data_IF_192152056705
#
_entry.id   IF_192152056705
#
_cell.length_a   1.000
_cell.length_b   1.000
_cell.length_c   1.000
_cell.angle_alpha   90.00
_cell.angle_beta   90.00
_cell.angle_gamma   90.00
#
_symmetry.space_group_name_H-M   'P 1'
#
loop_
_entity.id
_entity.type
_entity.pdbx_description
1 polymer ?
#
# COMPACT_ATOMS: atom_id res chain seq x y z
N UNK A 1 14.86 14.93 3.53
CA UNK A 1 14.52 16.47 2.95
C UNK A 1 15.74 17.68 2.56
N UNK A 2 15.69 18.26 1.50
CA UNK A 2 17.14 19.01 1.44
C UNK A 2 16.60 20.18 2.83
N UNK A 3 17.68 20.22 3.21
CA UNK A 3 17.54 21.39 4.65
C UNK A 3 17.20 22.51 4.28
N UNK A 4 18.04 23.38 3.14
CA UNK A 4 17.99 24.44 2.77
C UNK A 4 16.33 24.70 2.62
N UNK A 5 15.24 23.83 1.93
CA UNK A 5 13.99 23.48 1.35
C UNK A 5 13.34 23.66 2.55
N UNK A 6 13.38 23.07 3.34
CA UNK A 6 12.80 23.10 5.07
C UNK A 6 13.14 24.34 5.50
N UNK A 7 13.89 24.94 5.51
CA UNK A 7 14.26 26.57 6.47
C UNK A 7 13.27 27.69 5.38
N UNK A 8 13.42 27.10 4.15
CA UNK A 8 12.76 28.00 3.79
C UNK A 8 11.24 28.04 3.90
N UNK A 9 10.47 27.00 4.15
CA UNK A 9 9.23 26.77 4.56
C UNK A 9 9.22 27.41 5.90
N UNK A 10 9.94 27.25 6.83
CA UNK A 10 9.67 27.73 8.26
C UNK A 10 9.07 29.12 8.29
N UNK A 11 9.51 29.81 7.25
CA UNK A 11 9.09 31.57 7.25
C UNK A 11 7.37 31.70 6.96
N UNK A 12 7.52 30.53 5.70
CA UNK A 12 5.90 30.63 5.54
C UNK A 12 4.90 30.15 6.20
N UNK A 13 5.19 29.54 7.40
CA UNK A 13 4.61 28.79 8.25
C UNK A 13 4.13 29.43 9.25
N UNK A 14 5.51 30.39 9.68
CA UNK A 14 5.05 31.26 10.75
C UNK A 14 4.48 32.47 10.43
N UNK A 15 4.44 33.18 9.10
CA UNK A 15 4.13 34.40 8.71
C UNK A 15 2.83 34.20 7.09
N UNK A 16 2.53 33.02 7.65
CA UNK A 16 1.05 32.44 6.31
C UNK A 16 -0.39 33.30 7.00
N UNK A 17 -0.68 33.95 5.89
CA UNK A 17 -1.71 34.93 5.80
C UNK A 17 -2.86 34.19 6.17
N UNK A 18 -4.02 35.16 7.17
CA UNK A 18 -5.26 34.78 7.98
C UNK A 18 -5.99 33.65 7.19
N UNK A 19 -5.95 34.12 5.62
CA UNK A 19 -6.79 32.98 5.02
C UNK A 19 -6.19 31.83 4.10
N UNK A 20 -5.08 31.55 4.65
CA UNK A 20 -3.95 30.79 3.83
C UNK A 20 -3.98 28.84 4.94
N UNK A 21 -4.36 27.90 4.25
CA UNK A 21 -3.87 26.68 4.73
C UNK A 21 -3.04 26.07 3.87
N UNK A 22 -1.90 25.56 4.28
CA UNK A 22 -0.65 24.92 4.12
C UNK A 22 -1.15 23.60 4.78
N UNK A 23 -0.85 22.45 3.73
CA UNK A 23 -1.00 21.02 3.62
C UNK A 23 0.61 20.45 3.22
N UNK A 24 1.27 19.64 4.21
CA UNK A 24 2.15 18.89 4.10
C UNK A 24 2.12 17.73 4.05
N UNK A 25 2.22 17.03 3.28
CA UNK A 25 2.20 15.46 3.24
C UNK A 25 3.61 14.77 3.77
N UNK A 26 3.51 13.77 4.27
CA UNK A 26 4.74 13.02 5.07
C UNK A 26 4.87 11.77 4.94
N UNK A 27 5.49 10.88 5.16
CA UNK A 27 5.22 9.51 5.16
C UNK A 27 5.13 8.97 6.72
N UNK A 28 6.20 9.60 7.69
CA UNK A 28 5.96 9.82 8.97
C UNK A 28 6.17 11.11 9.39
N UNK A 29 5.74 11.99 10.85
CA UNK A 29 6.33 13.09 11.34
C UNK A 29 7.78 13.52 11.30
N UNK A 30 8.17 11.70 11.58
CA UNK A 30 9.69 12.20 12.19
C UNK A 30 10.86 11.98 11.26
N UNK A 31 10.64 11.96 10.16
CA UNK A 31 11.37 12.61 8.73
C UNK A 31 11.17 14.08 8.25
N UNK A 32 10.22 14.38 9.18
CA UNK A 32 10.73 16.45 9.14
C UNK A 32 11.54 16.91 10.05
N UNK A 33 11.73 18.15 9.85
CA UNK A 33 12.44 18.80 11.10
C UNK A 33 11.61 19.03 12.12
N UNK A 34 12.12 18.85 13.68
CA UNK A 34 11.14 19.34 14.21
C UNK A 34 10.68 20.55 14.69
N UNK A 35 11.52 21.91 13.84
CA UNK A 35 11.00 22.89 14.02
C UNK A 35 9.77 23.45 12.57
N UNK A 36 9.60 22.04 12.12
CA UNK A 36 8.56 22.11 11.43
C UNK A 36 6.88 21.74 11.70
N UNK A 37 7.49 20.54 12.57
CA UNK A 37 6.43 19.62 13.60
C UNK A 37 5.64 20.45 14.44
N UNK A 38 6.78 21.43 15.11
CA UNK A 38 6.15 22.05 16.31
C UNK A 38 5.25 23.14 15.69
N UNK A 39 4.97 23.58 14.69
CA UNK A 39 4.20 24.64 13.84
C UNK A 39 3.29 24.12 13.00
N UNK A 40 2.93 22.70 12.85
CA UNK A 40 2.07 22.29 12.44
C UNK A 40 1.18 21.13 13.26
N UNK A 41 -0.41 21.05 13.17
CA UNK A 41 -0.95 20.43 13.65
C UNK A 41 -0.90 19.10 12.79
N UNK A 42 -0.61 18.03 13.39
CA UNK A 42 -0.60 16.44 12.78
C UNK A 42 -1.78 15.69 12.38
N UNK A 43 -2.57 15.44 11.47
CA UNK A 43 -3.47 14.65 11.06
C UNK A 43 -2.53 13.12 10.79
N UNK A 44 -2.90 12.27 11.76
CA UNK A 44 -2.61 10.86 11.51
C UNK A 44 -3.77 9.95 10.81
N UNK A 45 -3.50 10.05 8.87
CA UNK A 45 -4.83 9.41 8.66
C UNK A 45 -4.11 7.66 8.83
N UNK A 46 -5.15 7.15 8.94
CA UNK A 46 -5.62 5.85 9.43
C UNK A 46 -6.18 4.76 7.93
N UNK A 47 -6.03 3.51 7.74
CA UNK A 47 -7.17 2.81 6.99
C UNK A 47 -8.24 2.74 7.35
N UNK A 48 -9.33 3.16 6.60
CA UNK A 48 -10.98 3.21 6.67
C UNK A 48 -10.45 1.82 6.53
N UNK A 49 -12.49 1.31 8.03
CA UNK A 49 -12.67 0.05 7.11
C UNK A 49 -13.00 -0.33 6.00
N UNK A 50 -13.10 -1.72 5.71
CA UNK A 50 -13.20 -2.30 4.22
C UNK A 50 -14.47 -1.95 3.62
N UNK A 51 -15.77 -2.00 4.49
CA UNK A 51 -17.03 -1.47 4.52
C UNK A 51 -17.21 -0.19 3.49
N UNK A 52 -16.18 0.54 4.58
CA UNK A 52 -17.03 1.87 4.33
C UNK A 52 -15.69 2.33 2.99
N UNK A 53 -14.93 1.48 2.57
CA UNK A 53 -14.46 1.94 0.81
C UNK A 53 -14.90 0.92 0.13
N UNK A 54 -16.00 -0.02 0.38
CA UNK A 54 -16.56 -1.27 -0.61
C UNK A 54 -17.68 0.02 -0.60
N UNK A 55 -18.31 0.59 0.41
CA UNK A 55 -19.58 1.97 0.07
C UNK A 55 -19.39 2.91 -0.57
N UNK A 56 -18.49 3.86 -0.87
CA UNK A 56 -17.82 4.58 -1.46
C UNK A 56 -17.49 4.02 -2.70
N UNK A 57 -17.47 2.92 -3.08
CA UNK A 57 -17.07 2.55 -4.77
C UNK A 57 -18.69 2.18 -5.41
N UNK A 58 -19.37 1.60 -4.33
CA UNK A 58 -20.93 1.29 -4.89
C UNK A 58 -21.27 2.51 -4.84
N UNK A 59 -21.44 3.35 -4.30
CA UNK A 59 -21.72 4.62 -4.54
C UNK A 59 -21.78 5.32 -5.69
N UNK A 60 -20.29 5.18 -6.32
CA UNK A 60 -19.43 5.75 -7.55
C UNK A 60 -20.16 5.04 -8.62
N UNK A 61 -20.87 3.92 -8.61
CA UNK A 61 -21.47 2.88 -9.63
C UNK A 61 -20.23 2.04 -10.04
N UNK A 62 -19.24 1.40 -9.12
CA UNK A 62 -18.81 0.51 -9.78
C UNK A 62 -19.59 -1.21 -8.84
N UNK A 63 -19.63 -2.11 -9.65
CA UNK A 63 -20.27 -3.08 -9.18
C UNK A 63 -19.58 -4.10 -7.97
N UNK A 64 -20.95 -4.41 -7.05
CA UNK A 64 -20.44 -4.60 -5.94
C UNK A 64 -19.40 -5.73 -5.69
N UNK A 65 -19.25 -6.72 -6.51
CA UNK A 65 -18.46 -8.26 -6.28
C UNK A 65 -16.86 -7.01 -6.51
N UNK A 66 -16.94 -6.36 -7.51
CA UNK A 66 -15.28 -5.40 -8.03
C UNK A 66 -15.39 -4.61 -6.53
N UNK A 67 -16.45 -4.07 -6.10
CA UNK A 67 -16.14 -3.01 -5.12
C UNK A 67 -15.06 -3.33 -4.32
N UNK A 68 -16.00 -4.81 -3.45
CA UNK A 68 -15.22 -5.52 -2.16
C UNK A 68 -14.13 -6.00 -2.75
N UNK A 69 -13.61 -6.85 -3.79
CA UNK A 69 -12.55 -6.83 -4.56
C UNK A 69 -11.29 -5.68 -4.05
N UNK A 70 -11.96 -5.00 -4.95
CA UNK A 70 -10.81 -3.43 -4.48
C UNK A 70 -10.75 -3.04 -3.53
N UNK A 71 -12.02 -2.82 -2.54
CA UNK A 71 -11.57 -2.23 -1.06
C UNK A 71 -10.85 -3.36 -0.54
N UNK A 72 -10.80 -4.21 0.02
CA UNK A 72 -9.86 -5.29 0.12
C UNK A 72 -8.50 -5.04 -0.92
N UNK A 73 -7.82 -4.92 -1.89
CA UNK A 73 -7.15 -5.06 -2.25
C UNK A 73 -6.21 -3.53 -2.03
N UNK A 74 -7.38 -2.85 -2.06
CA UNK A 74 -6.92 -1.29 -1.30
C UNK A 74 -6.26 -1.37 0.05
N UNK A 75 -6.51 -2.29 0.91
CA UNK A 75 -6.52 -1.75 2.56
C UNK A 75 -6.91 -0.96 3.33
N UNK A 76 -8.12 -0.48 2.92
CA UNK A 76 -8.54 0.81 3.82
C UNK A 76 -8.00 2.04 3.04
N UNK A 77 -7.80 2.04 1.65
CA UNK A 77 -6.86 3.53 0.95
C UNK A 77 -7.83 4.13 0.13
N UNK A 78 -8.81 4.50 0.50
CA UNK A 78 -10.11 4.92 -0.35
C UNK A 78 -9.58 5.76 -1.78
N UNK A 79 -8.09 6.14 -1.42
CA UNK A 79 -7.90 7.02 -2.73
C UNK A 79 -6.97 5.85 -3.98
N UNK A 80 -6.63 5.41 -3.23
CA UNK A 80 -6.35 3.52 -3.62
C UNK A 80 -6.77 3.20 -4.65
N UNK A 81 -8.29 2.64 -4.04
CA UNK A 81 -9.00 2.31 -4.35
C UNK A 81 -9.62 2.39 -5.53
N UNK A 82 -10.14 4.37 -5.86
CA UNK A 82 -10.01 4.89 -6.69
C UNK A 82 -9.56 4.55 -8.17
N UNK A 83 -7.78 4.88 -7.55
CA UNK A 83 -7.34 4.12 -8.84
C UNK A 83 -6.94 3.26 -9.39
N UNK A 84 -7.37 2.16 -8.94
CA UNK A 84 -7.58 0.61 -9.21
C UNK A 84 -8.90 0.27 -9.80
N UNK A 85 -10.04 1.60 -9.82
CA UNK A 85 -11.36 1.38 -10.63
C UNK A 85 -11.36 2.27 -12.26
N UNK A 86 -10.01 3.52 -12.36
CA UNK A 86 -9.86 4.34 -13.19
C UNK A 86 -8.61 3.57 -13.93
N UNK A 87 -7.18 2.35 -13.70
CA UNK A 87 -6.51 2.30 -14.02
C UNK A 87 -6.13 0.53 -14.05
N UNK A 88 -6.41 0.04 -14.32
CA UNK A 88 -7.16 -1.89 -15.10
C UNK A 88 -5.59 -2.01 -14.78
N UNK A 89 -4.43 -1.50 -15.22
CA UNK A 89 -2.70 -1.94 -15.73
C UNK A 89 -2.38 -2.33 -13.99
N UNK A 90 -2.62 -1.64 -13.18
CA UNK A 90 -2.19 -1.39 -11.67
C UNK A 90 -2.63 -2.70 -10.82
N UNK A 91 -3.94 -3.79 -11.48
CA UNK A 91 -4.39 -4.70 -11.22
C UNK A 91 -3.48 -5.93 -11.67
N UNK A 92 -3.47 -6.11 -13.39
CA UNK A 92 -2.74 -6.71 -14.27
C UNK A 92 -1.39 -6.54 -13.72
N UNK A 93 -0.39 -5.66 -12.71
CA UNK A 93 0.79 -5.66 -12.74
C UNK A 93 1.25 -6.43 -11.02
N UNK A 94 0.06 -6.07 -10.54
CA UNK A 94 -0.45 -6.86 -8.83
C UNK A 94 -0.22 -8.25 -9.34
N UNK A 95 -1.24 -9.05 -10.15
CA UNK A 95 -1.43 -9.88 -10.57
C UNK A 95 -0.07 -10.89 -11.01
N UNK A 96 0.52 -10.07 -11.82
CA UNK A 96 2.22 -10.73 -12.27
C UNK A 96 2.84 -10.70 -11.48
N UNK A 97 3.17 -10.25 -10.33
CA UNK A 97 4.06 -10.10 -9.38
C UNK A 97 3.29 -11.02 -8.42
N UNK A 98 2.16 -11.21 -8.31
CA UNK A 98 1.66 -12.61 -7.46
C UNK A 98 1.99 -13.51 -7.64
N UNK A 99 2.13 -13.65 -9.05
CA UNK A 99 2.55 -15.27 -10.18
C UNK A 99 3.80 -15.26 -10.00
N UNK A 100 4.74 -14.12 -10.18
CA UNK A 100 5.98 -14.08 -9.78
C UNK A 100 6.53 -14.52 -9.30
N UNK A 101 5.70 -14.26 -7.46
CA UNK A 101 6.05 -14.83 -6.38
C UNK A 101 5.77 -16.46 -6.42
N UNK A 102 4.67 -16.95 -6.58
CA UNK A 102 4.12 -18.44 -6.63
C UNK A 102 4.91 -19.11 -7.55
N UNK A 103 5.52 -18.66 -8.57
CA UNK A 103 6.27 -19.65 -9.12
C UNK A 103 8.10 -19.37 -8.66
N UNK A 104 8.60 -18.09 -8.13
CA UNK A 104 9.82 -18.60 -6.93
C UNK A 104 9.61 -18.94 -6.02
N UNK A 105 8.56 -19.76 -5.31
CA UNK A 105 8.74 -20.17 -4.01
C UNK A 105 9.20 -21.25 -4.24
N UNK A 106 8.52 -22.16 -4.68
CA UNK A 106 9.35 -23.57 -5.33
C UNK A 106 11.24 -23.71 -6.17
N UNK A 107 11.37 -22.19 -6.94
CA UNK A 107 12.13 -22.28 -7.59
C UNK A 107 13.79 -22.33 -6.86
N UNK A 108 14.83 -22.74 -7.56
CA UNK A 108 16.39 -22.85 -7.92
C UNK A 108 16.60 -21.27 -6.93
N UNK A 109 17.65 -21.51 -6.59
CA UNK A 109 18.45 -20.15 -6.44
C UNK A 109 19.12 -19.48 -7.41
N UNK A 110 19.32 -19.88 -8.14
CA UNK A 110 19.92 -19.32 -9.61
C UNK A 110 18.71 -18.94 -10.39
N UNK A 111 17.19 -18.85 -10.37
CA UNK A 111 16.17 -18.89 -10.85
C UNK A 111 15.80 -17.36 -9.65
N UNK A 112 15.72 -17.56 -8.53
CA UNK A 112 15.53 -16.43 -7.75
C UNK A 112 16.79 -15.04 -7.90
N UNK A 113 17.78 -15.29 -8.00
CA UNK A 113 19.00 -14.54 -8.17
C UNK A 113 18.59 -13.93 -9.61
N UNK A 114 18.41 -14.67 -10.48
CA UNK A 114 18.29 -13.80 -11.87
C UNK A 114 17.24 -13.68 -12.04
N UNK A 115 15.93 -13.43 -10.96
CA UNK A 115 14.91 -12.19 -11.14
C UNK A 115 15.26 -11.42 -10.50
N UNK A 116 16.12 -11.24 -9.28
CA UNK A 116 16.01 -10.54 -8.20
C UNK A 116 16.93 -9.39 -9.30
N UNK A 117 18.06 -10.00 -10.29
CA UNK A 117 18.89 -8.97 -10.85
C UNK A 117 17.96 -8.05 -12.08
N UNK A 118 17.29 -8.61 -12.68
CA UNK A 118 16.30 -8.42 -13.66
C UNK A 118 15.52 -7.39 -12.82
N UNK A 119 14.81 -7.77 -11.69
CA UNK A 119 13.93 -6.48 -10.70
C UNK A 119 14.80 -5.17 -10.59
N UNK A 120 15.84 -5.57 -9.79
CA UNK A 120 17.02 -4.36 -9.24
C UNK A 120 16.98 -3.09 -10.24
N UNK A 121 17.18 -3.86 -11.66
CA UNK A 121 16.90 -2.40 -12.73
C UNK A 121 15.91 -1.45 -12.95
N UNK A 122 14.85 -1.70 -12.46
CA UNK A 122 13.90 -0.89 -12.11
C UNK A 122 13.41 -0.56 -10.38
N UNK A 123 13.88 0.79 -10.31
CA UNK A 123 13.80 0.77 -8.58
C UNK A 123 11.85 0.74 -8.54
N UNK A 124 11.55 1.25 -8.87
CA UNK A 124 10.25 1.45 -9.30
C UNK A 124 9.21 0.13 -8.81
N UNK A 125 9.46 -0.63 -10.17
CA UNK A 125 9.09 -1.69 -10.09
C UNK A 125 9.62 -2.79 -8.67
N UNK A 126 10.92 -2.64 -8.38
CA UNK A 126 11.29 -3.64 -7.19
C UNK A 126 10.42 -3.05 -6.19
N UNK A 127 10.24 -1.80 -5.34
CA UNK A 127 9.50 -1.26 -4.68
C UNK A 127 7.89 -1.75 -4.79
N UNK A 128 7.57 -1.85 -5.91
CA UNK A 128 6.01 -2.04 -6.61
C UNK A 128 5.84 -3.80 -5.95
N UNK A 129 6.96 -4.43 -6.54
CA UNK A 129 6.92 -5.98 -6.06
C UNK A 129 7.17 -6.73 -4.85
N UNK A 130 8.05 -5.47 -4.01
CA UNK A 130 8.23 -5.61 -2.21
C UNK A 130 6.79 -5.28 -1.55
N UNK A 131 6.47 -4.67 -1.89
CA UNK A 131 4.68 -3.65 -1.59
C UNK A 131 3.96 -4.89 -1.37
N UNK A 132 3.36 -5.26 -2.54
CA UNK A 132 2.62 -6.38 -2.90
C UNK A 132 3.01 -7.86 -2.39
N UNK A 133 4.11 -8.11 -2.03
CA UNK A 133 4.85 -9.43 -1.66
C UNK A 133 4.40 -9.26 0.20
N UNK A 134 4.70 -8.12 0.52
CA UNK A 134 4.71 -7.92 1.90
C UNK A 134 3.10 -8.09 2.64
N UNK A 135 2.53 -7.67 1.72
CA UNK A 135 0.97 -7.78 1.69
C UNK A 135 0.55 -9.01 1.55
N UNK A 136 1.02 -9.85 0.74
CA UNK A 136 0.69 -11.31 0.72
C UNK A 136 1.12 -12.11 1.88
N UNK A 137 2.64 -12.32 2.34
CA UNK A 137 2.99 -12.88 2.94
C UNK A 137 2.28 -12.21 4.86
N UNK A 138 1.65 -10.96 4.72
CA UNK A 138 0.92 -10.67 6.27
C UNK A 138 -0.35 -11.11 5.85
N UNK A 139 -1.02 -11.43 4.95
CA UNK A 139 -2.15 -12.36 4.90
C UNK A 139 -1.89 -13.87 5.41
N UNK A 140 -0.66 -14.64 4.74
CA UNK A 140 -0.23 -16.08 4.78
C UNK A 140 -0.35 -15.89 6.56
N UNK A 141 0.76 -14.61 7.03
CA UNK A 141 0.83 -14.78 8.81
C UNK A 141 -0.40 -14.64 9.54
N UNK A 142 -1.35 -14.00 9.17
CA UNK A 142 -2.77 -14.08 9.61
C UNK A 142 -3.25 -14.94 9.90
N UNK A 143 -3.38 -15.90 8.57
CA UNK A 143 -4.49 -17.34 8.71
C UNK A 143 -3.26 -17.89 9.47
N UNK A 144 -1.90 -18.14 9.63
CA UNK A 144 -1.12 -18.95 11.13
C UNK A 144 -1.22 -18.76 12.14
N UNK A 145 -1.57 -17.26 12.05
CA UNK A 145 -2.46 -16.98 13.48
C UNK A 145 -3.55 -16.70 13.92
N UNK A 146 -3.93 -17.27 13.12
CA UNK A 146 -5.87 -17.60 13.46
C UNK A 146 -6.37 -16.21 14.04
N UNK A 147 -6.01 -15.13 13.42
CA UNK A 147 -6.19 -13.98 13.22
C UNK A 147 -7.60 -13.47 12.56
N UNK A 148 -9.13 -13.06 12.88
CA UNK A 148 -9.83 -12.74 12.20
C UNK A 148 -9.71 -11.28 11.29
N UNK A 149 -8.82 -10.55 11.12
CA UNK A 149 -8.33 -9.31 10.76
C UNK A 149 -8.59 -9.85 8.58
N UNK A 150 -9.54 -8.76 8.20
CA UNK A 150 -9.31 -9.10 6.92
C UNK A 150 -8.10 -9.04 6.08
N UNK A 151 -8.90 -9.82 5.37
CA UNK A 151 -6.90 -10.32 4.09
C UNK A 151 -7.79 -8.77 3.51
N UNK A 152 -6.01 -8.45 2.62
CA UNK A 152 -5.69 -7.63 1.56
C UNK A 152 -5.89 -8.44 0.13
N UNK A 153 -5.79 -9.98 0.07
CA UNK A 153 -5.93 -10.57 -1.13
C UNK A 153 -6.59 -11.76 -0.89
N UNK A 154 -7.73 -11.39 -1.27
CA UNK A 154 -8.72 -12.09 -1.16
C UNK A 154 -9.05 -12.80 -1.88
N UNK A 155 -8.65 -12.52 -3.13
CA UNK A 155 -8.60 -13.14 -4.76
C UNK A 155 -7.75 -14.56 -4.42
N UNK A 156 -6.50 -14.62 -3.51
CA UNK A 156 -5.41 -15.37 -3.19
C UNK A 156 -5.93 -16.12 -2.17
N UNK A 157 -7.27 -16.11 -1.82
CA UNK A 157 -7.41 -17.03 -0.52
C UNK A 157 -6.80 -18.55 -0.55
N UNK A 158 -6.80 -19.05 -1.45
CA UNK A 158 -6.80 -20.97 -1.73
C UNK A 158 -5.31 -20.84 -1.57
N UNK A 159 -4.23 -19.70 -1.84
CA UNK A 159 -3.04 -19.98 -2.01
C UNK A 159 -2.69 -19.72 -0.95
N UNK A 160 -3.32 -18.81 -0.23
CA UNK A 160 -2.52 -17.72 1.54
C UNK A 160 -2.98 -19.01 2.26
N UNK A 161 -3.91 -19.82 2.51
CA UNK A 161 -4.34 -21.12 3.37
C UNK A 161 -3.53 -22.30 2.94
N UNK A 162 -3.58 -22.41 1.78
CA UNK A 162 -2.53 -23.71 1.82
C UNK A 162 -1.01 -23.81 1.93
N UNK A 163 0.00 -22.23 1.86
CA UNK A 163 0.94 -21.82 2.49
C UNK A 163 0.71 -21.57 4.03
N UNK A 164 -0.43 -21.20 4.56
CA UNK A 164 -0.40 -21.42 6.02
C UNK A 164 -0.53 -22.61 6.36
N UNK A 165 -1.47 -23.46 6.22
CA UNK A 165 -1.57 -25.03 6.48
C UNK A 165 -0.08 -25.68 6.29
N UNK A 166 0.97 -25.32 5.49
CA UNK A 166 2.02 -25.97 5.74
C UNK A 166 3.23 -25.41 6.77
N UNK A 167 2.67 -23.65 7.52
CA UNK A 167 3.79 -23.14 7.80
C UNK A 167 3.71 -23.27 9.67
N UNK A 168 2.24 -24.22 9.69
CA UNK A 168 2.26 -24.45 10.78
C UNK A 168 2.32 -26.46 11.34
#
# INVERSE_FOLDING_TARGET
ANDNAANALLKTLEEAPAHAILLLTADTPEQLLPTIISRCEILRLRPLPIESVEADLIYRGVDEERARLLAHISGGRPGYARRLVDDVTLLEKRDERLNDLQTLLPAARVEKFSYADKLSKDKDAMRQAITIWLSYWRDVMLRVAGAETPLINVDRNMEIEFLAGRLT
#
